data_IF_127137596623
#
_entry.id   IF_127137596623
#
_cell.length_a   1.000
_cell.length_b   1.000
_cell.length_c   1.000
_cell.angle_alpha   90.00
_cell.angle_beta   90.00
_cell.angle_gamma   90.00
#
_symmetry.space_group_name_H-M   'P 1'
#
loop_
_entity.id
_entity.type
_entity.pdbx_description
1 polymer ?
#
# COMPACT_ATOMS: atom_id res chain seq x y z
N UNK A 1 -0.70 -0.72 -7.08
CA UNK A 1 -1.76 -0.63 -6.13
C UNK A 1 -1.60 0.84 -6.54
N UNK A 2 -3.46 1.41 -7.42
CA UNK A 2 -3.50 2.91 -7.66
C UNK A 2 -3.03 3.39 -6.09
N UNK A 3 -2.23 4.36 -6.28
CA UNK A 3 -2.88 5.64 -5.12
C UNK A 3 -2.70 6.79 -5.39
N UNK A 4 -3.16 7.96 -4.67
CA UNK A 4 -3.37 9.21 -4.25
C UNK A 4 -2.71 9.55 -2.92
N UNK A 5 -2.42 11.06 -3.27
CA UNK A 5 -2.26 11.84 -2.07
C UNK A 5 -2.62 13.30 -1.95
N UNK A 6 -3.80 13.47 -0.65
CA UNK A 6 -4.48 14.53 -0.49
C UNK A 6 -4.13 15.33 0.51
N UNK A 7 -4.11 15.95 1.03
CA UNK A 7 -4.06 16.61 2.52
C UNK A 7 -2.78 15.30 3.53
N UNK A 8 -1.76 15.53 2.81
CA UNK A 8 -0.50 14.47 3.14
C UNK A 8 -1.28 13.01 3.59
N UNK A 9 -2.28 12.74 3.32
CA UNK A 9 -2.88 11.50 3.48
C UNK A 9 -2.80 10.71 2.19
N UNK A 10 -2.02 9.46 2.29
CA UNK A 10 -1.80 8.39 1.30
C UNK A 10 -3.46 7.41 1.02
N UNK A 11 -3.93 7.14 -0.16
CA UNK A 11 -5.02 6.71 -0.20
C UNK A 11 -4.62 5.41 -1.28
N UNK A 12 -5.24 4.42 -0.95
CA UNK A 12 -5.25 3.18 -1.40
C UNK A 12 -6.25 2.76 -2.04
N UNK A 13 -6.56 2.84 -3.16
CA UNK A 13 -7.68 2.15 -4.07
C UNK A 13 -8.35 1.22 -3.53
N UNK A 14 -9.70 0.83 -3.28
CA UNK A 14 -9.70 -0.09 -2.84
C UNK A 14 -9.89 -1.62 -3.23
N UNK A 15 -9.75 -1.57 -4.83
CA UNK A 15 -10.28 -3.05 -5.45
C UNK A 15 -8.42 -3.63 -5.50
N UNK A 16 -7.53 -2.91 -4.78
CA UNK A 16 -6.01 -3.15 -5.45
C UNK A 16 -5.34 -3.72 -3.71
N UNK A 17 -6.43 -3.59 -2.41
CA UNK A 17 -5.78 -4.33 -1.36
C UNK A 17 -5.90 -5.57 -1.58
N UNK A 18 -5.15 -5.98 -0.45
CA UNK A 18 -5.14 -7.86 -0.01
C UNK A 18 -6.25 -7.85 0.47
N UNK A 19 -6.59 -8.91 0.27
CA UNK A 19 -7.70 -10.05 0.96
C UNK A 19 -7.44 -10.89 2.07
N UNK A 20 -8.30 -10.89 3.28
CA UNK A 20 -7.84 -12.25 3.89
C UNK A 20 -9.00 -13.36 3.95
N UNK A 21 -7.70 -14.23 3.24
CA UNK A 21 -8.80 -15.56 3.12
C UNK A 21 -8.43 -16.50 4.32
N UNK A 22 -9.52 -17.15 4.86
CA UNK A 22 -9.69 -17.66 6.58
C UNK A 22 -8.40 -19.34 5.24
N UNK A 23 -7.89 -20.01 6.22
CA UNK A 23 -6.96 -21.07 5.58
C UNK A 23 -6.40 -20.65 4.25
N UNK A 24 -6.37 -19.65 4.19
CA UNK A 24 -5.07 -18.62 2.64
C UNK A 24 -3.94 -19.21 3.01
N UNK A 25 -3.15 -18.38 2.26
CA UNK A 25 -1.48 -17.99 2.11
C UNK A 25 -1.14 -17.25 3.67
N UNK A 26 -0.26 -17.93 4.33
CA UNK A 26 0.34 -17.57 5.83
C UNK A 26 0.83 -15.87 5.40
N UNK A 27 1.48 -15.62 3.93
CA UNK A 27 2.25 -14.54 3.52
C UNK A 27 1.24 -13.62 3.46
N UNK A 28 0.22 -13.87 2.11
CA UNK A 28 -0.45 -13.02 2.07
C UNK A 28 -1.85 -12.19 3.82
N UNK A 29 -2.10 -13.43 3.89
CA UNK A 29 -2.96 -13.13 5.20
C UNK A 29 -1.99 -12.32 6.48
N UNK A 30 -0.52 -12.46 6.64
CA UNK A 30 0.57 -11.62 7.17
C UNK A 30 0.66 -9.87 6.29
N UNK A 31 0.45 -9.86 5.10
CA UNK A 31 0.44 -8.65 4.63
C UNK A 31 -0.71 -8.36 4.82
N UNK A 32 -1.70 -8.72 4.42
CA UNK A 32 -2.84 -8.01 4.92
C UNK A 32 -2.92 -7.01 6.34
N UNK A 33 -2.75 -8.05 7.02
CA UNK A 33 -2.51 -7.66 8.67
C UNK A 33 -1.75 -6.86 8.87
N UNK A 34 -0.39 -6.59 8.06
CA UNK A 34 0.59 -5.65 8.52
C UNK A 34 0.10 -4.28 7.53
N UNK A 35 -0.38 -4.15 6.91
CA UNK A 35 -0.99 -2.74 5.93
C UNK A 35 -2.31 -2.54 6.72
N UNK A 36 -3.38 -3.77 7.30
CA UNK A 36 -4.38 -3.17 8.06
C UNK A 36 -4.13 -2.46 9.50
N UNK A 37 -2.52 -2.88 10.07
CA UNK A 37 -2.11 -2.70 11.25
C UNK A 37 -1.81 -1.10 11.38
N UNK A 38 -1.34 -0.49 10.09
CA UNK A 38 -0.58 0.96 10.37
C UNK A 38 -1.59 1.88 9.64
N UNK A 39 -2.71 1.01 9.00
CA UNK A 39 -3.94 2.53 8.30
C UNK A 39 -4.41 3.25 9.57
N UNK A 40 -4.63 4.44 8.94
CA UNK A 40 -5.43 5.45 9.90
C UNK A 40 -7.01 4.68 9.69
N UNK A 41 -7.13 4.62 8.10
CA UNK A 41 -8.45 4.04 8.12
C UNK A 41 -8.20 2.63 7.40
N UNK A 42 -8.99 1.54 7.60
CA UNK A 42 -9.11 0.27 6.43
C UNK A 42 -10.74 0.05 7.23
N UNK A 43 -11.43 0.29 6.20
CA UNK A 43 -12.62 0.08 5.90
C UNK A 43 -12.92 -0.97 4.54
N UNK A 44 -14.06 -1.74 4.90
CA UNK A 44 -14.28 -2.83 3.81
C UNK A 44 -15.06 -1.50 2.30
N UNK A 45 -14.42 -2.13 1.43
CA UNK A 45 -15.31 -1.60 0.02
C UNK A 45 -14.92 0.60 -0.12
N UNK A 46 -13.68 0.39 0.60
CA UNK A 46 -13.35 2.06 0.62
C UNK A 46 -11.67 1.88 0.58
N UNK A 47 -11.19 2.97 -0.23
CA UNK A 47 -9.84 3.52 0.14
C UNK A 47 -9.14 3.15 1.69
N UNK A 48 -8.02 2.90 1.68
CA UNK A 48 -7.44 2.98 2.68
C UNK A 48 -5.92 4.03 2.90
N UNK A 49 -6.40 4.30 3.79
CA UNK A 49 -6.10 5.77 4.61
C UNK A 49 -4.26 5.76 5.17
N UNK A 50 -3.12 6.21 5.09
CA UNK A 50 -1.89 6.50 5.73
C UNK A 50 -1.51 7.99 6.29
N UNK A 51 -1.66 8.11 6.85
CA UNK A 51 -1.16 9.76 7.60
C UNK A 51 0.34 9.55 7.17
N UNK A 52 0.84 10.76 6.51
CA UNK A 52 2.41 10.92 6.67
C UNK A 52 3.57 9.75 7.86
N UNK A 53 3.03 9.83 9.10
CA UNK A 53 3.31 9.69 10.09
C UNK A 53 3.89 8.45 9.86
N UNK A 54 3.23 7.24 9.34
CA UNK A 54 3.12 6.01 9.07
C UNK A 54 4.18 5.77 7.71
N UNK A 55 4.06 6.64 6.68
CA UNK A 55 4.80 6.52 5.20
C UNK A 55 5.97 5.80 5.28
N UNK A 56 6.83 6.06 6.42
CA UNK A 56 8.34 5.26 6.76
C UNK A 56 7.86 3.80 6.87
N UNK A 57 7.25 3.34 7.59
CA UNK A 57 7.08 1.91 8.15
C UNK A 57 6.40 1.41 7.13
N UNK A 58 5.42 2.22 5.90
CA UNK A 58 4.48 1.31 4.52
C UNK A 58 5.85 1.00 3.73
N UNK A 59 6.72 2.31 3.37
CA UNK A 59 7.57 2.20 2.43
C UNK A 59 8.88 0.81 2.89
N UNK A 60 8.83 0.67 4.01
CA UNK A 60 9.91 -0.62 4.64
C UNK A 60 9.15 -1.96 4.38
N UNK A 61 7.82 -1.43 4.76
CA UNK A 61 7.03 -3.01 4.94
C UNK A 61 6.66 -3.52 3.13
N UNK A 62 6.27 -2.64 2.25
CA UNK A 62 6.40 -2.50 0.99
C UNK A 62 7.16 -3.24 0.48
N UNK A 63 8.59 -2.76 0.68
CA UNK A 63 9.96 -3.35 -0.09
C UNK A 63 10.26 -4.67 0.47
N UNK A 64 9.66 -4.94 1.70
CA UNK A 64 10.25 -6.05 2.35
C UNK A 64 9.27 -7.56 1.79
N UNK A 65 7.77 -7.38 1.51
CA UNK A 65 7.00 -7.81 0.55
C UNK A 65 7.26 -7.74 -0.54
N UNK A 66 8.14 -7.28 -1.34
CA UNK A 66 8.27 -7.47 -3.06
C UNK A 66 9.40 -8.19 -3.00
N UNK A 67 10.74 -8.14 -2.01
CA UNK A 67 11.97 -8.61 -1.66
C UNK A 67 11.67 -10.57 -1.49
N UNK A 68 10.48 -10.43 -1.01
CA UNK A 68 9.84 -12.24 -0.73
C UNK A 68 9.30 -13.05 -1.58
N UNK A 69 9.07 -12.10 -2.72
CA UNK A 69 8.91 -12.79 -3.75
C UNK A 69 7.84 -13.48 -4.34
N UNK A 70 6.80 -13.54 -3.00
CA UNK A 70 5.30 -14.00 -2.63
C UNK A 70 4.56 -13.44 -3.05
N UNK A 71 4.47 -12.13 -3.16
CA UNK A 71 3.47 -11.19 -3.87
C UNK A 71 3.60 -10.52 -5.30
N UNK A 72 2.80 -10.09 -6.44
CA UNK A 72 2.84 -9.83 -7.99
C UNK A 72 3.54 -7.89 -7.26
N UNK A 73 4.18 -7.65 -8.21
CA UNK A 73 4.51 -6.03 -8.13
C UNK A 73 3.49 -5.27 -8.03
N UNK A 74 2.18 -5.55 -8.60
CA UNK A 74 0.66 -4.47 -8.91
C UNK A 74 0.53 -4.93 -7.09
N UNK A 75 0.78 -5.66 -6.31
CA UNK A 75 0.46 -5.87 -4.93
C UNK A 75 1.11 -5.13 -4.06
N UNK A 76 2.16 -4.52 -4.67
CA UNK A 76 3.24 -4.18 -3.43
C UNK A 76 4.13 -2.65 -3.93
N UNK A 77 3.82 -2.12 -5.05
CA UNK A 77 4.03 -0.89 -5.84
C UNK A 77 2.99 -0.11 -5.54
N UNK A 78 3.17 1.04 -5.03
CA UNK A 78 2.30 2.14 -5.50
C UNK A 78 2.00 2.96 -6.58
N UNK A 79 1.10 3.03 -7.79
CA UNK A 79 0.69 3.58 -8.41
C UNK A 79 0.08 5.12 -8.67
N UNK A 80 0.95 5.67 -9.05
CA UNK A 80 0.43 7.00 -9.12
C UNK A 80 0.31 7.53 -10.12
N UNK A 81 -0.84 8.35 -10.42
CA UNK A 81 -1.51 8.79 -11.85
C UNK A 81 -0.46 10.22 -11.77
N UNK A 82 -0.31 10.16 -13.03
CA UNK A 82 0.89 12.00 -13.70
C UNK A 82 0.49 13.13 -13.08
N UNK A 83 -1.23 13.00 -12.83
CA UNK A 83 -1.68 14.19 -12.34
C UNK A 83 -0.99 14.66 -10.74
N UNK A 84 -0.89 13.58 -10.16
CA UNK A 84 -0.36 14.10 -8.91
C UNK A 84 1.04 14.85 -8.92
N UNK A 85 1.90 14.98 -9.44
CA UNK A 85 2.96 16.05 -9.98
C UNK A 85 4.26 15.47 -9.48
N UNK A 86 4.25 15.68 -7.81
CA UNK A 86 5.32 14.97 -7.29
C UNK A 86 4.91 13.37 -6.22
N UNK A 87 6.12 12.66 -6.23
CA UNK A 87 5.63 11.64 -5.32
C UNK A 87 7.25 11.81 -4.06
N UNK A 88 6.70 11.77 -2.84
CA UNK A 88 7.46 12.29 -1.67
C UNK A 88 8.37 11.29 -1.54
N UNK A 89 9.65 12.08 -1.17
CA UNK A 89 10.90 11.22 -1.42
C UNK A 89 10.65 9.53 -0.62
N UNK A 90 9.78 9.72 0.57
CA UNK A 90 9.92 8.83 1.49
C UNK A 90 8.99 7.51 0.80
N UNK A 91 8.03 7.98 -0.42
CA UNK A 91 7.02 6.87 -0.93
C UNK A 91 8.18 6.30 -2.23
N UNK A 92 8.58 7.26 -2.86
CA UNK A 92 10.00 7.30 -4.09
C UNK A 92 10.15 5.77 -4.60
N UNK A 93 11.00 4.89 -3.39
CA UNK A 93 11.37 3.57 -4.01
C UNK A 93 10.54 2.26 -3.98
N UNK A 94 9.18 2.68 -3.82
CA UNK A 94 8.18 1.36 -3.94
C UNK A 94 6.92 2.46 -4.64
N UNK A 95 7.27 3.10 -5.98
CA UNK A 95 6.19 4.17 -6.23
C UNK A 95 6.50 3.93 -8.10
N UNK A 96 5.89 3.72 -8.44
CA UNK A 96 5.69 4.31 -10.40
C UNK A 96 4.76 5.04 -10.55
N UNK A 97 4.51 5.42 -11.60
CA UNK A 97 3.49 6.31 -12.36
C UNK A 97 2.91 5.14 -13.25
N UNK A 98 1.53 5.35 -13.48
CA UNK A 98 0.32 5.20 -14.12
C UNK A 98 0.98 5.02 -15.82
#
# INVERSE_FOLDING_TARGET
MRARIENSVLFLHHEDLPEFKKGGSVVRNSYFWALRSIAGRATRYRDWEYESEVWIALSRMLLSFTESGYLGLKETTLEFPLSQGEIPDVLRSISTWE
#
